data_IF_729010934757
#
_entry.id   IF_729010934757
#
_cell.length_a   1.000
_cell.length_b   1.000
_cell.length_c   1.000
_cell.angle_alpha   90.00
_cell.angle_beta   90.00
_cell.angle_gamma   90.00
#
_symmetry.space_group_name_H-M   'P 1'
#
loop_
_entity.id
_entity.type
_entity.pdbx_description
1 polymer ?
#
# COMPACT_ATOMS: atom_id res chain seq x y z
N UNK A 1 -3.18 -47.13 22.88
CA UNK A 1 -3.59 -46.15 22.24
C UNK A 1 -2.75 -44.49 22.18
N UNK A 2 -2.55 -43.95 23.39
CA UNK A 2 -1.60 -42.61 24.20
C UNK A 2 -0.01 -42.57 23.88
N UNK A 3 0.21 -43.56 23.39
CA UNK A 3 2.29 -43.53 23.07
C UNK A 3 1.67 -43.56 21.49
N UNK A 4 0.48 -43.78 20.47
CA UNK A 4 0.64 -43.57 18.72
C UNK A 4 0.42 -41.91 19.16
N UNK A 5 -0.70 -41.32 19.77
CA UNK A 5 -1.06 -39.96 19.73
C UNK A 5 0.27 -39.10 20.21
N UNK A 6 1.24 -39.70 21.11
CA UNK A 6 2.55 -39.13 20.93
C UNK A 6 3.24 -39.00 20.15
N UNK A 7 3.74 -39.94 19.54
CA UNK A 7 4.45 -40.28 18.11
C UNK A 7 4.36 -39.53 16.99
N UNK A 8 2.63 -39.47 16.52
CA UNK A 8 2.05 -38.46 15.51
C UNK A 8 2.05 -36.56 15.98
N UNK A 9 1.96 -36.80 16.83
CA UNK A 9 2.54 -35.26 17.50
C UNK A 9 3.52 -34.87 17.40
N UNK A 10 4.62 -35.89 17.95
CA UNK A 10 5.92 -35.74 17.07
C UNK A 10 6.48 -35.73 16.30
N UNK A 11 5.84 -36.55 15.36
CA UNK A 11 6.52 -36.49 13.41
C UNK A 11 6.14 -35.22 13.06
N UNK A 12 4.61 -34.62 13.42
CA UNK A 12 3.91 -33.22 13.19
C UNK A 12 4.67 -32.42 13.27
N UNK A 13 5.70 -32.33 14.92
CA UNK A 13 6.50 -31.33 15.34
C UNK A 13 8.16 -30.94 14.19
N UNK A 14 8.44 -32.59 14.31
CA UNK A 14 10.00 -32.44 13.05
C UNK A 14 9.34 -32.24 11.74
N UNK A 15 8.04 -32.68 11.18
CA UNK A 15 7.99 -32.14 9.82
C UNK A 15 7.68 -30.42 10.24
N UNK A 16 6.97 -29.88 11.00
CA UNK A 16 6.60 -28.36 11.14
C UNK A 16 8.14 -27.70 11.30
N UNK A 17 9.14 -28.13 12.07
CA UNK A 17 10.74 -27.65 12.04
C UNK A 17 11.17 -27.53 10.90
N UNK A 18 11.42 -28.95 9.89
CA UNK A 18 11.83 -29.38 9.01
C UNK A 18 11.29 -28.09 7.97
N UNK A 19 9.89 -28.17 7.98
CA UNK A 19 9.37 -27.02 7.23
C UNK A 19 9.40 -25.50 6.80
N UNK A 20 10.01 -25.74 8.52
CA UNK A 20 10.47 -23.94 8.82
C UNK A 20 11.86 -23.44 8.41
N UNK A 21 12.73 -24.66 8.79
CA UNK A 21 14.28 -24.37 8.40
C UNK A 21 14.53 -24.67 6.93
N UNK A 22 13.38 -25.23 6.15
CA UNK A 22 13.83 -25.21 5.02
C UNK A 22 12.91 -23.65 4.30
N UNK A 23 11.88 -23.53 4.80
CA UNK A 23 11.48 -21.79 4.70
C UNK A 23 12.20 -20.73 4.83
N UNK A 24 13.05 -20.93 6.52
CA UNK A 24 14.20 -19.69 6.57
C UNK A 24 15.35 -19.89 5.29
N UNK A 25 15.82 -20.95 5.25
CA UNK A 25 17.29 -21.18 4.38
C UNK A 25 16.56 -20.43 2.91
N UNK A 26 15.19 -21.18 2.09
CA UNK A 26 14.32 -19.97 0.92
C UNK A 26 15.04 -18.68 1.50
N UNK A 27 14.11 -18.05 1.99
CA UNK A 27 14.37 -16.84 2.20
C UNK A 27 15.77 -15.93 2.38
N UNK A 28 16.42 -16.57 3.34
CA UNK A 28 18.19 -16.51 3.10
C UNK A 28 18.69 -16.48 1.85
N UNK A 29 18.84 -17.45 1.02
CA UNK A 29 18.83 -17.19 -0.01
C UNK A 29 18.55 -16.26 -0.82
N UNK A 30 17.25 -16.07 -1.24
CA UNK A 30 16.36 -15.27 -1.96
C UNK A 30 17.04 -14.03 -1.46
N UNK A 31 17.13 -13.28 -0.33
CA UNK A 31 17.41 -12.19 -0.02
C UNK A 31 19.16 -11.69 -0.42
N UNK A 32 19.87 -12.74 -0.37
CA UNK A 32 21.24 -13.08 -0.67
C UNK A 32 20.78 -12.53 -2.72
N UNK A 33 20.35 -13.47 -2.93
CA UNK A 33 19.87 -12.91 -4.51
C UNK A 33 19.48 -11.84 -4.31
N UNK A 34 18.67 -11.22 -4.28
CA UNK A 34 18.02 -10.14 -4.41
C UNK A 34 18.81 -8.37 -5.15
N UNK A 35 19.79 -8.62 -4.33
CA UNK A 35 20.64 -7.00 -4.81
C UNK A 35 21.43 -7.75 -5.73
N UNK A 36 21.40 -8.82 -6.37
CA UNK A 36 22.63 -9.83 -7.23
C UNK A 36 21.96 -9.57 -8.40
N UNK A 37 20.95 -9.94 -8.64
CA UNK A 37 20.25 -9.66 -9.99
C UNK A 37 19.80 -8.84 -10.49
N UNK A 38 19.69 -8.06 -11.56
CA UNK A 38 19.76 -7.52 -12.73
C UNK A 38 18.30 -7.11 -13.18
N UNK A 39 17.47 -8.50 -13.20
CA UNK A 39 16.25 -8.87 -13.95
C UNK A 39 14.79 -8.77 -12.60
N UNK A 40 14.70 -7.17 -13.12
CA UNK A 40 13.77 -6.90 -12.26
C UNK A 40 12.15 -7.55 -11.77
N UNK A 41 11.74 -8.22 -13.17
CA UNK A 41 11.05 -9.19 -12.99
C UNK A 41 10.80 -10.30 -12.27
N UNK A 42 12.40 -11.20 -11.84
CA UNK A 42 12.78 -11.70 -10.86
C UNK A 42 12.52 -11.07 -9.39
N UNK A 43 13.11 -9.76 -9.15
CA UNK A 43 12.92 -9.07 -7.86
C UNK A 43 11.89 -8.84 -7.42
N UNK A 44 10.47 -8.49 -8.42
CA UNK A 44 9.39 -8.47 -7.92
C UNK A 44 8.60 -9.48 -7.72
N UNK A 45 8.85 -11.09 -8.18
CA UNK A 45 8.63 -12.25 -7.64
C UNK A 45 8.86 -12.48 -6.67
N UNK A 46 10.58 -12.40 -6.11
CA UNK A 46 11.15 -12.52 -5.45
C UNK A 46 10.28 -11.49 -3.44
N UNK A 47 10.13 -10.28 -4.07
CA UNK A 47 9.45 -9.49 -3.33
C UNK A 47 8.08 -9.89 -2.81
N UNK A 48 7.47 -10.41 -3.54
CA UNK A 48 5.94 -10.72 -3.90
C UNK A 48 5.49 -11.91 -2.88
N UNK A 49 6.93 -13.18 -2.87
CA UNK A 49 7.02 -13.93 -2.14
C UNK A 49 7.58 -13.86 -0.85
N UNK A 50 8.30 -13.27 -0.73
CA UNK A 50 8.84 -12.83 0.89
C UNK A 50 7.54 -12.30 1.45
N UNK A 51 6.60 -11.22 0.79
CA UNK A 51 5.62 -10.44 1.65
C UNK A 51 4.67 -11.78 1.88
N UNK A 52 4.14 -12.78 0.79
CA UNK A 52 3.20 -14.00 1.13
C UNK A 52 3.69 -14.69 2.43
N UNK A 53 4.97 -15.17 2.56
CA UNK A 53 5.60 -15.97 3.47
C UNK A 53 5.66 -15.03 4.91
N UNK A 54 5.65 -13.71 4.90
CA UNK A 54 5.28 -12.94 5.92
C UNK A 54 7.05 -12.36 6.42
N UNK A 55 7.76 -12.82 5.63
CA UNK A 55 8.78 -11.43 5.63
C UNK A 55 9.15 -10.31 5.20
N UNK A 56 9.42 -9.37 6.47
CA UNK A 56 9.39 -7.46 5.98
C UNK A 56 10.75 -7.76 5.74
N UNK A 57 11.05 -7.58 4.94
CA UNK A 57 12.34 -6.62 4.41
C UNK A 57 12.80 -5.37 5.11
N UNK A 58 14.21 -5.69 5.44
CA UNK A 58 15.16 -4.86 6.14
C UNK A 58 14.88 -3.60 5.97
N UNK A 59 14.99 -2.20 7.23
CA UNK A 59 14.59 -0.57 6.77
C UNK A 59 16.00 -0.68 6.04
N UNK A 60 15.84 0.23 5.07
CA UNK A 60 16.80 0.55 4.23
C UNK A 60 17.80 1.73 4.60
N UNK A 61 17.74 2.02 6.04
CA UNK A 61 18.63 2.82 6.87
C UNK A 61 18.47 2.54 8.65
N UNK A 62 18.94 3.27 8.99
CA UNK A 62 18.79 3.24 10.45
C UNK A 62 17.80 3.01 11.43
N UNK A 63 16.72 2.71 11.02
CA UNK A 63 15.32 2.56 11.00
C UNK A 63 14.31 2.41 10.06
N UNK A 64 13.15 1.94 10.62
CA UNK A 64 11.96 1.90 9.78
C UNK A 64 11.22 3.40 9.78
N UNK A 65 11.33 4.20 8.30
CA UNK A 65 10.42 5.70 8.23
C UNK A 65 9.13 5.10 7.84
N UNK A 66 8.27 5.33 8.46
CA UNK A 66 6.88 5.09 8.28
C UNK A 66 6.18 6.78 7.79
N UNK A 67 5.44 6.84 6.83
CA UNK A 67 4.46 7.63 6.60
C UNK A 67 3.29 7.57 6.48
N UNK A 68 2.12 8.36 7.61
CA UNK A 68 1.27 8.19 7.79
C UNK A 68 0.16 9.21 7.76
N UNK A 69 -0.75 8.84 6.23
CA UNK A 69 -1.90 10.14 6.04
C UNK A 69 -3.12 9.77 6.60
N UNK A 70 -3.90 10.33 7.27
CA UNK A 70 -5.49 10.32 7.80
C UNK A 70 -6.16 10.62 6.52
N UNK A 71 -7.30 10.45 6.75
CA UNK A 71 -8.64 11.17 6.45
C UNK A 71 -8.77 12.80 6.38
N UNK A 72 -9.80 12.75 5.40
CA UNK A 72 -9.90 14.26 5.56
C UNK A 72 -10.43 14.95 4.38
N UNK A 73 -11.19 14.24 3.71
CA UNK A 73 -11.93 14.87 2.31
C UNK A 73 -11.26 15.38 1.38
N UNK A 74 -11.13 16.94 1.05
CA UNK A 74 -11.05 17.40 0.01
C UNK A 74 -9.38 18.28 0.81
N UNK A 75 -9.91 17.99 2.23
CA UNK A 75 -8.50 18.68 3.10
C UNK A 75 -7.36 17.79 2.54
N UNK A 76 -7.19 16.64 2.42
CA UNK A 76 -5.69 16.04 1.51
C UNK A 76 -5.17 16.36 1.14
N UNK A 77 -5.63 17.42 0.40
CA UNK A 77 -4.40 18.36 -0.66
C UNK A 77 -3.70 19.07 0.20
N UNK A 78 -3.68 19.06 1.57
CA UNK A 78 -2.81 20.36 3.01
C UNK A 78 -2.07 19.46 3.32
N UNK A 79 -2.17 18.02 3.29
CA UNK A 79 -1.53 17.05 3.51
C UNK A 79 -0.19 16.55 2.53
N UNK A 80 -0.49 16.99 1.40
CA UNK A 80 0.30 16.97 -0.31
C UNK A 80 0.93 18.03 0.05
N UNK A 81 0.66 19.40 0.43
CA UNK A 81 1.54 20.54 0.45
C UNK A 81 3.10 20.26 1.54
N UNK A 82 2.95 19.69 2.78
CA UNK A 82 3.59 19.46 3.64
C UNK A 82 4.88 18.21 2.86
N UNK A 83 3.92 17.06 2.26
CA UNK A 83 4.72 16.40 1.61
C UNK A 83 5.46 16.83 0.42
N UNK A 84 4.96 17.95 -0.52
CA UNK A 84 6.08 18.68 -1.39
C UNK A 84 7.35 19.33 -0.80
N UNK A 85 6.76 20.10 0.47
CA UNK A 85 7.62 20.97 0.89
C UNK A 85 9.06 19.65 1.74
N UNK A 86 8.67 18.70 1.87
CA UNK A 86 9.50 17.36 2.40
C UNK A 86 10.46 17.18 1.04
N UNK A 87 9.48 16.78 -0.24
CA UNK A 87 10.34 16.13 -1.32
C UNK A 87 11.56 17.48 -1.64
N UNK A 88 11.36 19.07 -1.70
CA UNK A 88 11.66 20.06 -1.80
C UNK A 88 12.49 19.91 -1.00
N UNK A 89 13.03 19.11 0.55
CA UNK A 89 13.98 19.52 1.18
C UNK A 89 15.10 18.41 0.91
N UNK A 90 14.56 17.06 0.40
CA UNK A 90 15.28 16.00 0.17
C UNK A 90 15.57 16.00 -1.52
N UNK A 91 15.65 17.26 -1.64
CA UNK A 91 16.77 17.95 -3.15
C UNK A 91 16.41 16.88 -4.31
N UNK A 92 14.62 16.76 -4.11
CA UNK A 92 13.40 15.88 -5.31
C UNK A 92 13.50 14.76 -5.14
N UNK A 93 14.08 13.91 -4.13
CA UNK A 93 13.89 12.51 -4.10
C UNK A 93 12.38 12.41 -3.38
N UNK A 94 11.93 11.39 -4.50
CA UNK A 94 10.41 11.23 -4.10
C UNK A 94 9.77 10.17 -2.65
N UNK A 95 8.93 10.62 -2.10
CA UNK A 95 8.41 10.15 -0.83
C UNK A 95 8.64 8.70 -0.96
N UNK A 96 8.18 7.88 -2.16
CA UNK A 96 8.41 6.14 -2.05
C UNK A 96 9.71 6.04 -2.07
N UNK A 97 10.64 6.86 -2.09
CA UNK A 97 11.93 6.41 -2.03
C UNK A 97 12.66 6.53 -0.46
N UNK A 98 12.28 7.31 0.12
CA UNK A 98 12.59 8.10 1.51
C UNK A 98 11.31 7.19 2.47
N UNK A 99 10.55 6.63 2.68
CA UNK A 99 10.12 5.93 3.30
C UNK A 99 10.15 4.43 3.46
N UNK A 100 10.15 4.02 4.15
CA UNK A 100 9.73 2.03 4.45
C UNK A 100 8.38 1.44 4.17
N UNK A 101 7.54 2.07 4.68
CA UNK A 101 6.26 1.86 4.85
C UNK A 101 5.18 3.42 5.07
N UNK A 102 4.10 3.05 3.72
CA UNK A 102 3.24 4.19 3.76
C UNK A 102 2.03 3.44 4.18
N UNK A 103 0.77 4.22 5.45
CA UNK A 103 -0.06 4.00 5.69
C UNK A 103 -1.34 5.33 5.31
N UNK A 104 -1.93 4.69 4.96
CA UNK A 104 -3.41 5.31 4.40
C UNK A 104 -4.61 5.27 4.82
N UNK A 105 -5.72 5.88 5.33
CA UNK A 105 -7.08 5.79 5.38
C UNK A 105 -8.16 6.71 5.13
N UNK A 106 -9.16 6.43 4.72
CA UNK A 106 -9.88 7.04 3.39
C UNK A 106 -9.10 8.00 2.35
N UNK A 107 -9.18 9.24 2.34
CA UNK A 107 -8.27 10.16 1.56
C UNK A 107 -6.70 9.46 1.46
N UNK A 108 -6.08 9.53 2.69
CA UNK A 108 -4.71 9.13 2.99
C UNK A 108 -4.52 7.58 2.35
N UNK A 109 -5.56 6.58 2.15
CA UNK A 109 -5.50 5.54 1.43
C UNK A 109 -5.23 6.08 -0.13
N UNK A 110 -6.33 7.11 -0.74
CA UNK A 110 -6.06 7.06 -2.23
C UNK A 110 -4.75 7.62 -2.68
N UNK A 111 -3.95 8.75 -1.67
CA UNK A 111 -3.01 9.36 -1.59
C UNK A 111 -1.65 8.35 -1.43
N UNK A 112 -1.61 7.43 -0.58
CA UNK A 112 -0.78 6.52 -0.62
C UNK A 112 -0.93 5.91 -1.44
N UNK A 113 -1.68 5.34 -2.13
CA UNK A 113 -1.75 4.76 -3.36
C UNK A 113 -0.88 5.22 -4.56
N UNK A 114 -1.70 6.14 -4.83
CA UNK A 114 -0.84 6.91 -5.77
C UNK A 114 0.20 7.15 -5.90
N UNK A 115 0.86 7.60 -4.47
CA UNK A 115 2.20 7.76 -4.29
C UNK A 115 2.96 6.50 -4.73
N UNK A 116 2.45 4.92 -3.90
CA UNK A 116 3.22 4.21 -3.91
C UNK A 116 3.14 3.31 -5.06
N UNK A 117 1.98 3.23 -6.02
CA UNK A 117 1.30 2.19 -7.11
C UNK A 117 1.92 2.67 -8.44
N UNK A 118 1.94 4.36 -8.35
CA UNK A 118 1.96 5.09 -9.45
C UNK A 118 3.62 6.19 -9.57
N UNK A 119 4.28 5.58 -8.52
CA UNK A 119 5.43 6.44 -8.22
C UNK A 119 5.46 7.92 -8.29
N UNK A 120 4.41 8.50 -8.23
CA UNK A 120 4.42 9.97 -8.93
C UNK A 120 5.56 10.52 -8.14
N UNK A 121 5.82 11.81 -8.22
CA UNK A 121 6.27 12.96 -7.67
C UNK A 121 5.23 14.05 -6.82
N UNK A 122 5.03 14.41 -5.60
CA UNK A 122 3.86 14.52 -4.88
C UNK A 122 3.09 15.50 -5.80
N UNK A 123 3.90 16.82 -6.56
CA UNK A 123 3.36 17.27 -7.28
C UNK A 123 2.46 17.00 -8.42
N UNK A 124 2.85 15.85 -8.86
CA UNK A 124 1.70 15.18 -9.85
C UNK A 124 0.51 14.86 -9.10
N UNK A 125 1.16 13.72 -7.54
CA UNK A 125 0.06 13.13 -7.14
C UNK A 125 -0.79 13.65 -6.39
N UNK A 126 -0.28 15.19 -6.08
CA UNK A 126 -1.93 16.41 -5.97
C UNK A 126 -2.28 17.11 -6.89
N UNK A 127 -1.96 17.26 -8.13
CA UNK A 127 -2.71 17.47 -9.28
C UNK A 127 -3.79 16.31 -9.98
N UNK A 128 -3.29 15.00 -9.65
CA UNK A 128 -4.10 13.93 -10.04
C UNK A 128 -5.37 13.34 -8.86
N UNK A 129 -4.93 13.99 -7.49
CA UNK A 129 -5.74 13.64 -6.66
C UNK A 129 -6.60 14.68 -6.24
N UNK A 130 -6.60 16.25 -6.56
CA UNK A 130 -7.56 17.39 -7.01
C UNK A 130 -8.42 16.88 -7.97
N UNK A 131 -7.79 16.73 -9.39
CA UNK A 131 -8.77 15.84 -10.24
C UNK A 131 -10.13 14.88 -9.93
N UNK A 132 -9.14 13.95 -9.01
CA UNK A 132 -10.36 12.79 -8.68
C UNK A 132 -11.55 13.47 -7.75
N UNK A 133 -10.76 14.26 -6.68
CA UNK A 133 -11.64 15.42 -5.79
C UNK A 133 -12.49 15.69 -6.37
N UNK A 134 -12.32 16.68 -7.35
CA UNK A 134 -13.62 17.01 -8.54
C UNK A 134 -14.65 16.10 -9.16
N UNK A 135 -14.08 15.21 -9.57
CA UNK A 135 -14.82 14.19 -10.00
C UNK A 135 -15.74 13.49 -9.09
N UNK A 136 -15.02 13.30 -8.01
CA UNK A 136 -15.80 12.28 -6.88
C UNK A 136 -16.84 13.57 -5.74
N UNK A 137 -16.76 14.69 -5.64
CA UNK A 137 -17.34 15.45 -4.82
C UNK A 137 -18.18 16.62 -5.83
N UNK A 138 -18.32 16.84 -7.40
CA UNK A 138 -18.99 17.55 -8.19
C UNK A 138 -20.61 17.07 -7.74
N UNK A 139 -20.66 16.06 -7.54
CA UNK A 139 -21.94 14.91 -7.50
C UNK A 139 -22.39 15.56 -6.38
N UNK A 140 -21.97 16.97 -5.66
CA UNK A 140 -23.23 17.08 -4.46
C UNK A 140 -23.61 18.77 -4.58
N UNK A 141 -23.04 19.38 -5.68
CA UNK A 141 -23.50 20.45 -6.09
C UNK A 141 -24.93 20.89 -6.37
N UNK A 142 -25.68 20.08 -6.95
CA UNK A 142 -26.90 20.06 -7.98
C UNK A 142 -28.25 20.24 -6.75
N UNK A 143 -28.12 20.14 -5.55
CA UNK A 143 -29.46 20.65 -4.81
C UNK A 143 -28.76 21.23 -3.79
N UNK A 144 -29.84 22.65 -3.76
CA UNK A 144 -30.01 23.65 -3.17
C UNK A 144 -30.04 23.09 -1.10
N UNK A 145 -30.25 24.19 -0.85
CA UNK A 145 -30.41 23.87 0.49
C UNK A 145 -31.25 22.85 1.30
N UNK A 146 -31.69 21.59 0.92
CA UNK A 146 -32.38 19.95 1.03
C UNK A 146 -31.33 19.20 1.04
N UNK A 147 -29.86 19.65 0.20
CA UNK A 147 -29.13 18.80 0.31
C UNK A 147 -28.11 18.46 1.50
N UNK A 148 -28.06 19.53 2.36
CA UNK A 148 -27.57 19.26 3.82
C UNK A 148 -27.57 17.71 4.54
N UNK A 149 -28.99 17.55 4.41
CA UNK A 149 -29.81 16.57 5.34
C UNK A 149 -29.54 14.91 4.00
N UNK A 150 -29.73 14.96 2.89
CA UNK A 150 -29.73 14.09 2.17
C UNK A 150 -28.31 13.53 1.77
N UNK A 151 -27.62 14.54 1.46
CA UNK A 151 -26.14 14.31 1.43
C UNK A 151 -25.29 13.33 1.67
N UNK A 152 -25.46 12.65 2.95
CA UNK A 152 -24.81 11.68 3.76
C UNK A 152 -24.84 10.05 3.23
N UNK A 153 -25.17 9.58 1.86
CA UNK A 153 -25.98 8.57 1.69
C UNK A 153 -26.06 8.29 0.09
N UNK A 154 -25.48 8.75 -0.83
CA UNK A 154 -25.61 8.26 -2.11
C UNK A 154 -24.35 8.77 -2.83
N UNK A 155 -23.22 7.89 -2.50
CA UNK A 155 -21.89 7.68 -3.28
C UNK A 155 -22.41 6.36 -4.35
N UNK A 156 -22.44 6.63 -5.75
CA UNK A 156 -22.41 5.76 -6.03
C UNK A 156 -21.28 4.97 -6.57
N UNK A 157 -21.34 3.84 -5.70
CA UNK A 157 -19.58 3.02 -5.40
C UNK A 157 -18.97 2.03 -6.28
N UNK A 158 -19.70 2.06 -7.55
CA UNK A 158 -19.44 1.52 -8.86
C UNK A 158 -18.70 2.46 -9.62
N UNK A 159 -19.53 4.35 -9.66
CA UNK A 159 -18.71 5.27 -9.94
C UNK A 159 -17.32 5.75 -9.80
N UNK A 160 -17.36 5.17 -8.13
CA UNK A 160 -15.99 5.52 -6.94
C UNK A 160 -14.68 4.47 -7.96
N UNK A 161 -15.65 3.33 -7.61
CA UNK A 161 -14.47 2.03 -7.79
C UNK A 161 -14.10 2.66 -9.82
N UNK A 162 -14.60 2.91 -10.75
CA UNK A 162 -14.40 3.11 -11.73
C UNK A 162 -13.31 4.15 -11.92
N UNK A 163 -13.21 5.45 -10.90
CA UNK A 163 -12.55 6.34 -11.41
C UNK A 163 -11.40 5.72 -10.68
N UNK A 164 -11.30 5.21 -9.79
CA UNK A 164 -10.21 4.90 -9.14
C UNK A 164 -9.07 4.10 -9.65
N UNK A 165 -9.93 3.08 -10.26
CA UNK A 165 -8.98 1.85 -11.26
C UNK A 165 -8.61 2.80 -12.92
N UNK A 166 -9.42 3.68 -13.42
CA UNK A 166 -8.66 4.36 -14.49
C UNK A 166 -7.58 5.20 -14.17
N UNK A 167 -7.43 5.88 -12.48
CA UNK A 167 -6.83 6.44 -12.32
C UNK A 167 -5.23 5.53 -11.91
N UNK A 168 -5.66 4.73 -11.06
CA UNK A 168 -4.30 3.74 -10.00
C UNK A 168 -3.95 2.57 -10.56
N UNK A 169 -5.37 2.10 -11.67
CA UNK A 169 -4.88 0.63 -12.32
C UNK A 169 -5.72 -0.32 -11.29
N UNK A 170 -5.74 -1.42 -11.35
CA UNK A 170 -5.93 -2.83 -10.83
C UNK A 170 -4.87 -3.75 -10.63
N UNK A 171 -4.05 -3.30 -10.22
CA UNK A 171 -2.89 -3.82 -9.43
C UNK A 171 -3.18 -4.13 -7.94
N UNK A 172 -2.93 -5.26 -7.47
CA UNK A 172 -3.04 -5.50 -6.23
C UNK A 172 -2.23 -5.29 -5.38
N UNK A 173 -2.59 -4.83 -4.15
CA UNK A 173 -1.80 -4.80 -3.35
C UNK A 173 0.16 -5.45 -3.09
N UNK A 174 -0.34 -6.72 -3.22
CA UNK A 174 1.12 -7.48 -3.23
C UNK A 174 2.19 -7.17 -4.41
N UNK A 175 1.46 -6.61 -5.78
CA UNK A 175 2.22 -6.60 -6.86
C UNK A 175 2.38 -5.06 -6.74
N UNK A 176 2.07 -4.16 -6.22
CA UNK A 176 2.21 -2.93 -5.75
C UNK A 176 3.12 -2.83 -4.86
N UNK A 177 3.69 -3.58 -3.62
CA UNK A 177 4.42 -3.64 -2.50
C UNK A 177 5.68 -4.48 -2.90
N UNK A 178 5.66 -5.89 -4.13
CA UNK A 178 6.42 -6.52 -5.15
C UNK A 178 7.14 -5.38 -5.62
N UNK A 179 7.06 -4.54 -6.49
CA UNK A 179 7.37 -3.71 -7.43
C UNK A 179 9.04 -3.17 -6.70
N UNK A 180 10.04 -3.71 -7.21
CA UNK A 180 11.41 -2.88 -6.70
C UNK A 180 11.60 -1.28 -6.13
N UNK A 181 12.15 -1.33 -5.10
CA UNK A 181 12.35 -0.33 -4.02
C UNK A 181 10.70 0.58 -3.93
N UNK A 182 9.87 0.01 -4.01
CA UNK A 182 8.56 0.42 -3.81
C UNK A 182 8.14 0.48 -2.22
N UNK A 183 8.15 1.12 -1.36
CA UNK A 183 7.87 1.10 0.15
C UNK A 183 6.55 0.41 0.20
N UNK A 184 6.58 -0.44 1.65
CA UNK A 184 4.79 -1.28 1.98
C UNK A 184 3.84 -0.54 1.77
N UNK A 185 2.78 -0.97 1.58
CA UNK A 185 1.55 0.20 1.51
C UNK A 185 0.27 -0.66 2.30
N UNK A 186 0.27 -0.08 3.46
CA UNK A 186 -1.03 -0.54 4.58
C UNK A 186 -1.80 0.22 4.33
N UNK A 187 -3.53 0.10 3.43
CA UNK A 187 -4.24 1.05 3.52
C UNK A 187 -5.82 0.65 3.91
N UNK A 188 -6.91 1.63 4.40
CA UNK A 188 -8.25 1.12 5.06
C UNK A 188 -9.01 1.91 4.41
N UNK A 189 -9.93 1.26 4.07
CA UNK A 189 -11.10 2.09 3.17
C UNK A 189 -12.08 1.20 3.43
N UNK A 190 -13.91 2.06 3.75
CA UNK A 190 -14.52 1.63 4.00
C UNK A 190 -15.41 1.90 3.06
N UNK A 191 -15.96 0.49 2.88
CA UNK A 191 -17.65 0.89 2.00
C UNK A 191 -18.65 1.21 2.67
N UNK A 192 -19.32 2.53 2.89
CA UNK A 192 -20.57 3.12 3.42
C UNK A 192 -21.71 1.76 2.92
N UNK A 193 -22.29 0.87 3.65
CA UNK A 193 -23.31 0.13 2.94
C UNK A 193 -24.80 1.60 3.45
N UNK A 194 -25.02 1.56 2.23
CA UNK A 194 -26.57 2.08 2.12
C UNK A 194 -27.73 1.13 1.70
#
# INVERSE_FOLDING_TARGET
>A
KKSFICSFIYFRKEIIYLFIQFHDSVIKKLKVLLPRTNDEMLKEHVRQFLHLVGDVSIPRGAGIRVLSLDGGGTRGVLGLDVLQALENNLKGSKVVEVFDLIVGVSTGAIIGTLLAAKRLPVEKCKEVYIEISRELFSQGKFSGMSGLLLSHAYYNTEKWKQILKNVIGEDTLLEICGRWETPMLSIVSCTVNT
#
